data_IF_318309033831
#
_entry.id   IF_318309033831
#
_cell.length_a   1.000
_cell.length_b   1.000
_cell.length_c   1.000
_cell.angle_alpha   90.00
_cell.angle_beta   90.00
_cell.angle_gamma   90.00
#
_symmetry.space_group_name_H-M   'P 1'
#
loop_
_entity.id
_entity.type
_entity.pdbx_description
1 polymer ?
#
# COMPACT_ATOMS: atom_id res chain seq x y z
N UNK A 1 9.66 -3.41 14.33
CA UNK A 1 10.01 -4.24 13.55
C UNK A 1 9.03 -5.31 13.38
N UNK A 2 8.29 -5.65 12.12
CA UNK A 2 7.58 -7.18 11.57
C UNK A 2 8.03 -8.29 12.35
N UNK A 3 7.16 -9.06 11.87
CA UNK A 3 7.61 -10.44 12.36
C UNK A 3 9.02 -10.83 11.67
N UNK A 4 10.33 -10.88 12.17
CA UNK A 4 11.19 -11.54 11.39
C UNK A 4 11.40 -12.42 10.42
N UNK A 5 10.58 -13.79 10.91
CA UNK A 5 10.11 -14.78 10.31
C UNK A 5 9.08 -14.78 9.48
N UNK A 6 8.57 -13.66 9.29
CA UNK A 6 6.88 -13.76 9.10
C UNK A 6 6.96 -14.56 7.67
N UNK A 7 8.25 -13.81 6.20
CA UNK A 7 8.25 -14.03 4.89
C UNK A 7 8.46 -15.79 5.06
N UNK A 8 8.87 -16.28 5.52
CA UNK A 8 9.06 -17.89 6.13
C UNK A 8 7.94 -18.81 6.54
N UNK A 9 7.08 -18.08 7.16
CA UNK A 9 6.01 -18.73 8.11
C UNK A 9 4.58 -18.18 7.26
N UNK A 10 4.24 -17.12 6.48
CA UNK A 10 2.80 -17.29 5.78
C UNK A 10 3.49 -16.99 4.29
N UNK A 11 2.72 -17.63 3.83
CA UNK A 11 2.33 -17.51 2.36
C UNK A 11 1.75 -16.40 1.57
N UNK A 12 2.58 -15.96 0.58
CA UNK A 12 1.50 -14.65 -0.24
C UNK A 12 0.04 -15.16 -0.75
N UNK A 13 -0.41 -13.96 -0.08
CA UNK A 13 -1.95 -13.88 -0.60
C UNK A 13 -2.38 -12.67 -0.92
N UNK A 14 -2.86 -12.59 -2.32
CA UNK A 14 -3.47 -11.87 -2.85
C UNK A 14 -4.88 -11.34 -2.45
N UNK A 15 -5.54 -10.24 -2.84
CA UNK A 15 -6.87 -9.31 -3.37
C UNK A 15 -7.24 -10.12 -4.31
N UNK A 16 -8.54 -10.67 -4.77
CA UNK A 16 -9.22 -11.38 -5.43
C UNK A 16 -9.90 -10.42 -6.21
N UNK A 17 -10.34 -10.59 -7.59
CA UNK A 17 -11.07 -9.98 -8.35
C UNK A 17 -12.52 -10.82 -8.46
N UNK A 18 -13.75 -10.01 -8.25
CA UNK A 18 -15.07 -10.60 -9.43
C UNK A 18 -14.83 -11.35 -10.39
N UNK A 19 -15.43 -12.25 -10.69
CA UNK A 19 -15.27 -13.42 -12.68
C UNK A 19 -15.47 -12.27 -13.44
N UNK A 20 -14.80 -11.75 -14.26
CA UNK A 20 -14.70 -10.91 -15.00
C UNK A 20 -16.25 -10.89 -16.11
N UNK A 21 -17.25 -11.75 -16.34
CA UNK A 21 -18.49 -11.84 -16.80
C UNK A 21 -19.72 -11.76 -15.68
N UNK A 22 -19.12 -11.65 -14.42
CA UNK A 22 -19.85 -10.80 -13.73
C UNK A 22 -19.73 -9.48 -13.56
N UNK A 23 -18.65 -9.05 -13.36
CA UNK A 23 -17.95 -7.77 -13.41
C UNK A 23 -18.43 -6.50 -14.63
N UNK A 24 -18.93 -7.06 -15.49
CA UNK A 24 -19.16 -6.21 -16.82
C UNK A 24 -20.41 -6.10 -16.30
N UNK A 25 -21.41 -6.44 -15.42
CA UNK A 25 -23.09 -6.05 -15.42
C UNK A 25 -23.12 -5.11 -14.97
N UNK A 26 -21.94 -4.19 -14.24
CA UNK A 26 -22.15 -2.96 -13.56
C UNK A 26 -21.05 -2.45 -12.82
N UNK A 27 -20.73 -1.32 -12.85
CA UNK A 27 -19.91 -0.46 -12.46
C UNK A 27 -19.21 -0.29 -10.75
N UNK A 28 -19.50 -1.49 -10.23
CA UNK A 28 -19.30 -1.53 -8.59
C UNK A 28 -18.12 -2.03 -8.38
N UNK A 29 -17.01 -1.71 -7.43
CA UNK A 29 -16.24 -2.39 -6.77
C UNK A 29 -15.95 -3.84 -7.26
N UNK A 30 -14.87 -4.01 -8.06
CA UNK A 30 -14.51 -5.58 -8.34
C UNK A 30 -13.46 -6.36 -7.26
N UNK A 31 -12.95 -5.06 -6.89
CA UNK A 31 -11.59 -6.22 -6.34
C UNK A 31 -12.71 -6.43 -4.43
N UNK A 32 -11.95 -7.80 -4.42
CA UNK A 32 -12.26 -9.02 -2.92
C UNK A 32 -11.09 -8.42 -2.19
N UNK A 33 -11.29 -7.77 -0.79
CA UNK A 33 -9.82 -7.53 0.08
C UNK A 33 -9.95 -8.38 0.70
N UNK A 34 -8.65 -8.33 1.10
CA UNK A 34 -7.90 -9.07 2.50
C UNK A 34 -9.04 -8.97 3.74
N UNK A 35 -9.23 -9.89 4.58
CA UNK A 35 -9.39 -9.79 5.68
C UNK A 35 -8.40 -9.28 6.45
N UNK A 36 -8.73 -8.48 7.84
CA UNK A 36 -8.16 -7.47 8.53
C UNK A 36 -7.15 -8.34 9.61
N UNK A 37 -7.45 -9.85 9.46
CA UNK A 37 -6.37 -11.45 10.08
C UNK A 37 -5.26 -11.48 8.84
N UNK A 38 -5.96 -11.53 7.20
CA UNK A 38 -4.98 -12.08 6.23
C UNK A 38 -4.22 -11.30 6.01
N UNK A 39 -4.37 -9.36 5.89
CA UNK A 39 -3.48 -8.22 5.82
C UNK A 39 -2.57 -8.29 6.77
N UNK A 40 -2.54 -8.45 8.33
CA UNK A 40 -1.78 -8.60 9.13
C UNK A 40 -0.50 -9.64 8.67
N UNK A 41 -0.92 -11.01 8.19
CA UNK A 41 -0.35 -11.85 8.11
C UNK A 41 0.54 -11.24 6.67
N UNK A 42 0.32 -10.67 5.88
CA UNK A 42 0.62 -10.59 4.34
C UNK A 42 2.03 -8.86 5.32
N UNK A 43 1.37 -8.63 5.80
CA UNK A 43 2.13 -7.41 6.36
C UNK A 43 2.95 -7.79 6.90
N UNK A 44 3.17 -9.31 8.12
CA UNK A 44 4.48 -9.81 8.87
C UNK A 44 4.97 -10.52 7.91
N UNK A 45 4.98 -10.25 6.67
CA UNK A 45 6.13 -10.74 5.60
C UNK A 45 7.12 -9.84 5.43
N UNK A 46 7.02 -8.92 5.68
CA UNK A 46 7.90 -7.32 5.60
C UNK A 46 8.72 -7.61 6.02
N UNK A 47 10.25 -7.97 5.99
CA UNK A 47 11.67 -8.40 6.77
C UNK A 47 11.90 -7.11 7.34
N UNK A 48 11.72 -5.79 6.99
CA UNK A 48 11.94 -4.80 7.54
C UNK A 48 13.29 -3.85 7.24
N UNK A 49 13.78 -4.63 6.20
CA UNK A 49 15.19 -4.08 5.50
C UNK A 49 15.85 -2.86 5.47
N UNK A 50 17.10 -3.08 6.50
CA UNK A 50 17.99 -2.26 6.45
C UNK A 50 18.09 -1.08 5.21
N UNK A 51 18.40 -1.70 4.17
CA UNK A 51 18.45 -1.02 3.07
C UNK A 51 16.80 -1.45 1.76
N UNK A 52 15.55 -0.54 2.34
CA UNK A 52 14.79 -1.08 1.76
C UNK A 52 14.09 -0.67 0.37
N UNK A 53 14.96 -1.89 -0.91
CA UNK A 53 14.60 -1.42 -2.42
C UNK A 53 13.17 -1.01 -2.89
N UNK A 54 12.26 -2.00 -1.76
CA UNK A 54 10.88 -1.44 -2.09
C UNK A 54 10.68 0.31 -2.17
N UNK A 55 11.39 0.95 -1.61
CA UNK A 55 11.24 2.23 -1.30
C UNK A 55 12.39 3.30 -2.10
N UNK A 56 13.17 2.78 -3.10
CA UNK A 56 14.23 3.12 -3.44
C UNK A 56 13.88 4.24 -4.58
N UNK A 57 13.15 3.92 -5.42
CA UNK A 57 12.69 4.87 -6.50
C UNK A 57 13.87 5.17 -7.08
N UNK A 58 15.06 4.20 -7.21
CA UNK A 58 16.33 4.48 -8.25
C UNK A 58 15.55 4.13 -9.59
N UNK A 59 16.59 4.87 -10.69
CA UNK A 59 16.54 4.30 -12.02
C UNK A 59 17.53 3.43 -12.51
N UNK A 60 17.35 2.28 -12.76
CA UNK A 60 18.24 1.52 -13.29
C UNK A 60 17.91 1.26 -14.50
N UNK A 61 19.13 1.04 -15.62
CA UNK A 61 18.78 1.36 -16.99
C UNK A 61 17.98 1.22 -17.79
N UNK A 62 17.52 2.84 -17.31
CA UNK A 62 16.30 3.65 -17.64
C UNK A 62 14.67 3.11 -17.13
N UNK A 63 15.06 2.04 -16.30
CA UNK A 63 13.76 1.79 -15.61
C UNK A 63 13.88 1.79 -14.17
N UNK A 64 12.58 2.38 -13.47
CA UNK A 64 12.51 2.79 -12.17
C UNK A 64 12.19 1.52 -11.75
N UNK A 65 13.36 1.43 -10.23
CA UNK A 65 13.31 0.12 -9.31
C UNK A 65 12.49 0.81 -7.61
N UNK A 66 11.75 -0.08 -7.35
CA UNK A 66 10.75 0.23 -6.11
C UNK A 66 9.73 2.01 -6.39
N UNK A 67 9.45 2.11 -5.09
CA UNK A 67 8.44 3.24 -5.39
C UNK A 67 8.89 4.70 -5.72
N UNK A 68 8.44 4.79 -7.11
CA UNK A 68 9.46 6.61 -7.29
C UNK A 68 8.68 7.55 -6.22
N UNK A 69 7.63 7.46 -5.03
CA UNK A 69 7.57 8.03 -4.20
C UNK A 69 7.85 8.30 -2.70
N UNK A 70 8.87 6.78 -3.07
CA UNK A 70 9.54 7.12 -1.77
C UNK A 70 8.84 6.07 -0.30
N UNK A 71 7.77 5.68 -0.68
CA UNK A 71 6.54 5.03 -0.06
C UNK A 71 7.37 3.95 1.18
N UNK A 72 7.20 5.00 2.66
CA UNK A 72 7.74 4.20 3.93
C UNK A 72 6.88 2.90 4.32
N UNK A 73 7.12 1.93 2.83
CA UNK A 73 6.74 0.35 3.02
C UNK A 73 6.91 -0.43 4.28
N UNK A 74 8.16 -0.38 4.98
CA UNK A 74 8.62 -1.13 5.85
C UNK A 74 7.87 -0.68 7.24
N UNK A 75 7.73 0.60 7.34
CA UNK A 75 7.41 1.13 8.80
C UNK A 75 5.59 1.24 8.91
N UNK A 76 5.18 1.66 7.70
CA UNK A 76 3.35 1.13 7.70
C UNK A 76 3.03 -0.40 7.97
N UNK A 77 3.80 -1.17 7.36
CA UNK A 77 3.69 -3.24 7.32
C UNK A 77 4.09 -3.08 8.26
N UNK A 78 4.97 -2.47 9.41
CA UNK A 78 5.16 -3.11 10.66
C UNK A 78 3.84 -2.55 11.70
N UNK A 79 3.72 -1.11 11.30
CA UNK A 79 2.17 -0.90 12.25
C UNK A 79 1.08 -1.37 11.40
N UNK A 80 0.77 -1.67 10.50
CA UNK A 80 0.03 -2.65 9.84
C UNK A 80 -0.45 -4.34 10.88
N UNK A 81 0.74 -4.90 10.82
CA UNK A 81 1.14 -6.25 11.62
C UNK A 81 0.74 -5.89 13.22
N UNK A 82 1.02 -5.06 13.69
CA UNK A 82 0.89 -5.05 15.12
C UNK A 82 -0.36 -4.51 14.96
N UNK A 83 -1.33 -3.99 14.22
CA UNK A 83 -2.75 -3.68 14.38
C UNK A 83 -2.91 -1.87 14.29
N UNK A 84 -1.94 -1.51 14.16
CA UNK A 84 -2.22 0.14 14.48
C UNK A 84 -2.42 0.60 13.21
N UNK A 85 -3.91 0.44 12.87
CA UNK A 85 -3.97 1.04 11.59
C UNK A 85 -4.13 2.40 10.89
N UNK A 86 -4.35 3.15 12.24
CA UNK A 86 -4.61 4.89 12.03
C UNK A 86 -3.14 5.29 12.23
N UNK A 87 -2.05 4.57 12.74
CA UNK A 87 -0.57 5.27 12.89
C UNK A 87 -0.11 4.68 10.94
N UNK A 88 -0.28 3.52 10.76
CA UNK A 88 -0.11 2.58 9.39
C UNK A 88 -0.62 4.04 8.35
N UNK A 89 -1.72 4.30 8.51
CA UNK A 89 -2.45 5.52 7.77
C UNK A 89 -2.16 6.54 7.48
N UNK A 90 -1.66 7.24 8.90
CA UNK A 90 -0.69 8.64 8.92
C UNK A 90 0.65 8.00 8.06
N UNK A 91 1.12 6.89 8.46
CA UNK A 91 2.29 6.85 8.23
C UNK A 91 2.46 6.55 6.02
N UNK A 92 1.55 6.30 5.63
CA UNK A 92 1.40 5.94 4.29
C UNK A 92 0.93 7.40 3.41
N UNK A 93 -0.06 8.35 4.16
CA UNK A 93 -0.15 9.26 3.96
C UNK A 93 0.96 10.62 3.94
N UNK A 94 2.52 10.05 4.50
CA UNK A 94 3.37 11.12 4.35
C UNK A 94 4.12 10.95 3.21
N UNK A 95 3.70 10.19 2.15
CA UNK A 95 4.32 9.96 0.53
C UNK A 95 3.14 9.85 -0.11
N UNK A 96 2.40 9.20 0.29
CA UNK A 96 1.37 8.90 -0.88
C UNK A 96 -0.38 9.34 -0.62
N UNK A 97 -0.57 10.73 -1.34
CA UNK A 97 -1.71 11.81 -0.84
C UNK A 97 -3.12 10.67 -1.08
N UNK A 98 -2.93 9.78 -2.32
CA UNK A 98 -3.95 9.14 -2.81
C UNK A 98 -3.79 7.56 -2.88
N UNK A 99 -3.89 7.08 -1.33
CA UNK A 99 -3.57 5.49 -1.76
C UNK A 99 -5.14 4.63 -2.28
N UNK A 100 -6.02 5.51 -2.17
CA UNK A 100 -7.46 4.65 -2.53
C UNK A 100 -7.09 4.57 -4.01
N UNK A 101 -6.48 5.57 -4.66
CA UNK A 101 -6.51 4.96 -6.11
C UNK A 101 -4.97 4.36 -6.48
N UNK A 102 -3.77 4.81 -6.09
CA UNK A 102 -2.93 4.20 -5.95
C UNK A 102 -2.60 2.28 -5.90
N UNK A 103 -3.58 2.26 -5.03
CA UNK A 103 -3.92 0.61 -4.19
C UNK A 103 -4.87 -0.38 -5.23
N UNK A 104 -5.17 0.59 -5.99
CA UNK A 104 -5.87 0.05 -7.20
C UNK A 104 -5.54 -0.17 -8.92
N UNK A 105 -4.27 0.70 -9.34
CA UNK A 105 -4.27 1.31 -11.05
C UNK A 105 -2.66 0.92 -10.39
N UNK A 106 -2.11 1.02 -9.36
CA UNK A 106 -0.17 1.40 -9.37
C UNK A 106 0.40 -0.32 -9.88
N UNK A 107 1.38 0.04 -10.53
CA UNK A 107 2.18 -1.29 -11.12
C UNK A 107 3.04 -1.85 -9.92
N UNK A 108 2.78 -1.56 -9.19
CA UNK A 108 3.42 -2.28 -7.51
C UNK A 108 5.19 -2.29 -8.05
N UNK A 109 5.78 -1.11 -8.23
CA UNK A 109 7.42 -1.71 -8.24
C UNK A 109 7.88 -2.15 -7.37
N UNK A 110 7.36 -0.96 -6.47
CA UNK A 110 8.01 -1.58 -4.57
C UNK A 110 8.00 -3.55 -4.75
N UNK A 111 6.83 -3.81 -4.86
CA UNK A 111 6.66 -5.23 -4.50
C UNK A 111 8.19 -6.38 -5.95
N UNK A 112 8.17 -5.40 -7.04
CA UNK A 112 8.99 -5.93 -7.95
C UNK A 112 10.42 -6.06 -7.07
N UNK A 113 10.74 -4.94 -6.57
CA UNK A 113 11.94 -4.59 -5.78
C UNK A 113 12.19 -5.29 -4.43
N UNK A 114 10.83 -5.45 -4.14
CA UNK A 114 10.99 -6.51 -2.98
C UNK A 114 12.44 -7.50 -2.33
N UNK A 115 13.19 -7.48 -1.79
CA UNK A 115 14.38 -8.44 -1.74
C UNK A 115 13.24 -9.87 -1.31
N UNK A 116 12.39 -10.40 -0.78
CA UNK A 116 11.77 -11.54 -0.34
C UNK A 116 11.61 -12.20 -1.70
N UNK A 117 11.34 -11.25 -2.89
CA UNK A 117 11.22 -12.16 -4.23
C UNK A 117 12.44 -12.69 -4.71
N UNK A 118 13.43 -12.78 -3.50
CA UNK A 118 14.53 -13.11 -4.45
C UNK A 118 14.38 -14.42 -3.86
N UNK A 119 13.54 -14.63 -2.81
CA UNK A 119 13.81 -16.40 -2.19
C UNK A 119 12.88 -16.72 -2.32
N UNK A 120 11.46 -16.10 -2.87
CA UNK A 120 9.94 -16.63 -2.82
C UNK A 120 9.04 -15.47 -3.20
N UNK A 121 8.37 -15.64 -2.94
CA UNK A 121 7.38 -14.22 -3.67
C UNK A 121 7.48 -12.98 -2.45
N UNK A 122 7.43 -11.82 -3.30
CA UNK A 122 7.53 -10.51 -2.55
C UNK A 122 6.06 -10.24 -1.82
N UNK A 123 6.35 -8.92 -1.23
CA UNK A 123 5.19 -8.70 0.41
C UNK A 123 3.94 -8.06 -1.11
N UNK A 124 2.78 -8.64 -0.24
CA UNK A 124 1.51 -7.98 -0.96
C UNK A 124 1.93 -6.44 -0.38
N UNK A 125 2.15 -5.47 -1.02
CA UNK A 125 2.25 -4.08 -0.58
C UNK A 125 1.11 -3.20 -1.16
N UNK A 126 0.77 -3.67 -2.11
CA UNK A 126 -0.76 -2.68 -2.87
C UNK A 126 -1.52 -3.30 -2.14
N UNK A 127 -2.09 -4.52 -2.01
CA UNK A 127 -3.23 -4.92 -1.12
C UNK A 127 -2.92 -4.74 0.33
N UNK A 128 -2.07 -4.30 0.78
CA UNK A 128 -1.69 -4.21 2.24
C UNK A 128 -2.00 -2.27 2.51
N UNK A 129 -1.78 -1.54 1.12
CA UNK A 129 -2.13 0.02 1.56
C UNK A 129 -3.56 -0.11 0.90
N UNK A 130 -4.30 -0.79 0.18
CA UNK A 130 -5.53 -0.63 -0.12
C UNK A 130 -6.04 -0.95 1.42
N UNK A 131 -5.61 -1.79 1.72
CA UNK A 131 -6.97 -2.25 3.27
C UNK A 131 -6.73 -0.86 4.46
N UNK A 132 -5.28 -0.49 4.32
CA UNK A 132 -5.01 0.70 5.05
C UNK A 132 -5.94 1.78 4.65
N UNK A 133 -6.39 2.24 3.67
CA UNK A 133 -7.12 2.98 3.14
C UNK A 133 -8.51 2.60 3.77
N UNK A 134 -9.04 1.55 3.10
CA UNK A 134 -10.31 1.38 3.28
C UNK A 134 -10.94 1.06 4.62
N UNK A 135 -9.89 0.33 5.48
CA UNK A 135 -10.31 1.05 7.00
C UNK A 135 -10.40 2.27 7.33
N UNK A 136 -9.27 3.18 6.86
CA UNK A 136 -9.75 4.41 7.00
C UNK A 136 -10.76 5.50 7.11
N UNK A 137 -11.30 5.28 5.75
CA UNK A 137 -12.65 5.54 5.53
C UNK A 137 -13.48 4.67 6.46
N UNK A 138 -13.89 3.08 6.75
CA UNK A 138 -14.74 2.92 7.54
C UNK A 138 -14.33 2.87 8.63
N UNK A 139 -13.10 3.28 9.69
CA UNK A 139 -13.36 3.71 10.66
C UNK A 139 -13.49 5.57 11.35
N UNK A 140 -13.47 6.20 10.24
CA UNK A 140 -13.82 7.53 10.09
C UNK A 140 -12.82 8.25 10.19
N UNK A 141 -11.05 7.77 10.36
CA UNK A 141 -10.24 8.79 10.50
C UNK A 141 -9.54 9.07 9.01
N UNK A 142 -10.27 8.67 8.15
CA UNK A 142 -9.52 9.06 6.60
C UNK A 142 -10.53 10.27 6.13
N UNK A 143 -9.91 11.90 7.05
CA UNK A 143 -11.08 13.40 7.30
C UNK A 143 -10.45 13.37 5.33
N UNK A 144 -11.42 14.43 4.87
CA UNK A 144 -10.90 15.20 3.76
C UNK A 144 -9.66 16.15 4.30
N UNK A 145 -8.82 15.84 3.50
CA UNK A 145 -7.72 17.23 3.16
C UNK A 145 -7.98 17.91 3.42
N UNK A 146 -7.26 18.38 4.49
CA UNK A 146 -7.93 19.90 4.91
C UNK A 146 -7.55 20.97 3.72
N UNK A 147 -8.28 21.81 3.59
CA UNK A 147 -8.13 22.73 1.82
C UNK A 147 -7.29 23.93 2.29
N UNK A 148 -6.35 23.91 3.53
CA UNK A 148 -5.51 25.15 3.57
C UNK A 148 -4.24 25.14 2.57
N UNK A 149 -4.43 23.72 2.21
CA UNK A 149 -2.58 23.90 1.11
C UNK A 149 -3.11 23.55 -0.30
N UNK A 150 -4.03 23.63 -0.35
CA UNK A 150 -5.23 23.85 -1.60
C UNK A 150 -5.69 25.38 -2.19
N UNK A 151 -5.96 25.74 -1.32
CA UNK A 151 -6.69 27.34 -1.10
C UNK A 151 -5.17 28.45 -1.85
N UNK A 152 -3.76 28.11 -1.35
CA UNK A 152 -2.91 28.98 -1.63
C UNK A 152 -2.60 28.94 -2.99
N UNK A 153 -2.88 28.04 -3.83
CA UNK A 153 -2.56 27.72 -5.44
C UNK A 153 -3.08 27.72 -6.59
N UNK A 154 -4.88 27.74 -6.07
CA UNK A 154 -5.67 27.50 -6.89
C UNK A 154 -6.89 28.39 -6.80
N UNK A 155 -7.37 28.97 -5.66
CA UNK A 155 -8.39 29.64 -5.93
C UNK A 155 -8.30 31.02 -5.57
N UNK A 156 -6.99 31.60 -5.90
CA UNK A 156 -6.74 33.24 -5.68
C UNK A 156 -6.15 33.52 -6.58
N UNK A 157 -5.51 32.91 -7.90
CA UNK A 157 -5.11 33.07 -9.32
C UNK A 157 -6.02 32.80 -10.31
N UNK A 158 -7.17 32.44 -9.94
CA UNK A 158 -8.15 32.08 -11.35
C UNK A 158 -9.35 32.49 -11.33
N UNK A 159 -9.62 33.02 -9.84
CA UNK A 159 -10.97 33.90 -9.63
C UNK A 159 -10.48 35.53 -9.62
#
# INVERSE_FOLDING_TARGET
>A
MGKPTGFMEYDRCEARSVEPKERIKNFDEFHIFLSKEKQREQAARCMDCGVPFCQSGMTVAGMTSGCPLHNLVPEWNDLLYTGNYQQAYNRLHKTNNFPEFTSRVCPALCEKACTCGHWGDPVSVRDNEHGIIETAYKEGYAGPVSYTHLRAHETDQYL
#
